data_IF_353733338605
#
_entry.id   IF_353733338605
#
_cell.length_a   1.000
_cell.length_b   1.000
_cell.length_c   1.000
_cell.angle_alpha   90.00
_cell.angle_beta   90.00
_cell.angle_gamma   90.00
#
_symmetry.space_group_name_H-M   'P 1'
#
loop_
_entity.id
_entity.type
_entity.pdbx_description
1 polymer ?
#
# COMPACT_ATOMS: atom_id res chain seq x y z
N UNK A 1 5.74 -21.30 11.00
CA UNK A 1 5.52 -19.71 11.58
C UNK A 1 5.89 -18.54 10.72
N UNK A 2 4.91 -17.97 9.86
CA UNK A 2 4.90 -16.82 9.43
C UNK A 2 4.96 -15.83 10.38
N UNK A 3 5.90 -14.94 10.54
CA UNK A 3 5.48 -13.98 11.32
C UNK A 3 5.24 -12.67 10.13
N UNK A 4 4.47 -11.65 10.50
CA UNK A 4 4.03 -10.68 9.73
C UNK A 4 4.21 -9.76 10.71
N UNK A 5 4.80 -8.11 10.03
CA UNK A 5 4.98 -7.09 10.40
C UNK A 5 3.66 -6.16 10.38
N UNK A 6 2.70 -6.05 11.64
CA UNK A 6 1.70 -5.18 11.14
C UNK A 6 2.11 -4.07 11.87
N UNK A 7 1.93 -2.87 10.71
CA UNK A 7 1.84 -1.33 10.85
C UNK A 7 0.63 -0.38 10.70
N UNK A 8 0.27 -0.32 11.56
CA UNK A 8 -1.02 0.54 11.63
C UNK A 8 -0.96 2.09 11.64
N UNK A 9 -1.63 2.81 10.73
CA UNK A 9 -1.62 4.16 10.47
C UNK A 9 -2.63 5.08 11.04
N UNK A 10 -2.29 6.13 12.24
CA UNK A 10 -3.20 6.50 13.40
C UNK A 10 -4.12 7.51 12.63
N UNK A 11 -5.57 7.67 12.66
CA UNK A 11 -6.25 8.17 11.33
C UNK A 11 -5.95 10.19 11.81
N UNK A 12 -5.17 10.72 13.02
CA UNK A 12 -5.43 11.80 13.70
C UNK A 12 -4.58 12.58 13.21
N UNK A 13 -2.97 12.29 12.09
CA UNK A 13 -2.45 13.22 12.19
C UNK A 13 -2.13 14.28 11.25
N UNK A 14 -2.06 15.39 11.57
CA UNK A 14 -2.31 16.74 10.72
C UNK A 14 -1.09 16.80 9.36
N UNK A 15 -1.94 17.19 8.56
CA UNK A 15 -0.90 17.95 7.86
C UNK A 15 0.65 18.30 8.22
N UNK A 16 1.58 17.78 7.85
CA UNK A 16 2.86 18.15 8.55
C UNK A 16 4.41 17.48 8.38
N UNK A 17 4.08 16.10 8.53
CA UNK A 17 4.83 14.99 8.76
C UNK A 17 4.10 13.78 8.57
N UNK A 18 3.93 13.16 7.39
CA UNK A 18 3.04 12.07 7.60
C UNK A 18 3.65 11.03 7.08
N UNK A 19 4.91 10.92 7.42
CA UNK A 19 5.80 9.99 6.63
C UNK A 19 6.60 9.36 7.82
N UNK A 20 6.41 9.23 8.92
CA UNK A 20 6.96 8.41 10.05
C UNK A 20 6.29 7.01 10.25
N UNK A 21 5.07 6.54 10.03
CA UNK A 21 4.40 5.32 9.44
C UNK A 21 5.57 4.44 8.30
N UNK A 22 5.31 5.21 6.94
CA UNK A 22 6.52 3.92 6.04
C UNK A 22 8.21 4.18 6.17
N UNK A 23 8.68 5.12 7.57
CA UNK A 23 10.01 5.11 7.49
C UNK A 23 10.29 3.95 8.82
N UNK A 24 9.31 3.95 9.54
CA UNK A 24 9.01 2.89 10.55
C UNK A 24 8.84 1.73 9.83
N UNK A 25 8.08 1.69 8.96
CA UNK A 25 7.94 -0.29 7.70
C UNK A 25 9.13 -0.06 7.48
N UNK A 26 9.91 0.36 7.00
CA UNK A 26 10.98 0.30 6.12
C UNK A 26 12.12 -0.35 7.43
N UNK A 27 12.21 0.83 8.72
CA UNK A 27 13.27 0.12 8.99
C UNK A 27 13.04 -1.58 10.29
N UNK A 28 11.66 -1.54 10.37
CA UNK A 28 11.28 -2.71 10.73
C UNK A 28 11.76 -3.89 9.60
N UNK A 29 11.54 -3.63 8.67
CA UNK A 29 11.52 -4.46 7.24
C UNK A 29 13.02 -4.51 7.43
N UNK A 30 13.81 -3.60 7.40
CA UNK A 30 15.62 -3.73 7.43
C UNK A 30 15.85 -4.63 8.88
N UNK A 31 15.22 -4.82 10.04
CA UNK A 31 15.78 -5.19 10.89
C UNK A 31 15.06 -6.93 10.92
N UNK A 32 14.36 -7.11 9.85
CA UNK A 32 14.07 -8.44 9.45
C UNK A 32 13.45 -8.62 8.16
N UNK A 33 14.35 -9.01 7.45
CA UNK A 33 14.20 -8.96 6.12
C UNK A 33 13.59 -10.37 5.74
N UNK A 34 13.40 -11.53 6.56
CA UNK A 34 13.00 -12.96 6.85
C UNK A 34 11.12 -13.10 7.08
N UNK A 35 10.70 -11.55 7.18
CA UNK A 35 9.24 -11.52 7.02
C UNK A 35 8.59 -10.76 6.38
N UNK A 36 7.10 -10.98 6.39
CA UNK A 36 6.48 -10.58 5.50
C UNK A 36 5.39 -8.90 6.28
N UNK A 37 5.60 -7.90 5.18
CA UNK A 37 5.28 -6.81 6.06
C UNK A 37 4.11 -6.56 5.69
N UNK A 38 3.07 -6.34 6.54
CA UNK A 38 1.38 -6.31 6.23
C UNK A 38 0.83 -4.91 6.69
N UNK A 39 0.70 -4.11 6.09
CA UNK A 39 0.41 -2.69 6.68
C UNK A 39 -0.89 -1.76 6.53
N UNK A 40 -1.45 -1.96 7.52
CA UNK A 40 -2.96 -1.84 7.90
C UNK A 40 -3.18 -0.19 7.72
N UNK A 41 -4.34 -0.25 6.40
CA UNK A 41 -4.56 1.20 5.98
C UNK A 41 -6.20 1.69 6.65
N UNK A 42 -6.26 1.03 7.91
CA UNK A 42 -7.85 1.65 8.01
C UNK A 42 -7.79 3.07 8.46
N UNK A 43 -8.64 3.57 8.03
CA UNK A 43 -8.89 5.32 8.87
C UNK A 43 -8.31 5.96 7.52
N UNK A 44 -7.21 5.48 6.62
CA UNK A 44 -6.99 6.16 5.82
C UNK A 44 -7.59 6.60 4.05
N UNK A 45 -8.51 7.67 4.05
CA UNK A 45 -9.15 7.88 3.26
C UNK A 45 -8.45 8.21 1.99
N UNK A 46 -7.55 8.68 2.29
CA UNK A 46 -5.99 9.16 1.06
C UNK A 46 -4.82 9.62 1.07
N UNK A 47 -4.36 8.77 0.25
CA UNK A 47 -2.66 9.07 -0.14
C UNK A 47 -2.41 9.49 -1.09
N UNK A 48 -1.24 10.51 -0.96
CA UNK A 48 -0.53 11.13 -1.99
C UNK A 48 0.52 11.03 -2.50
N UNK A 49 1.14 11.75 -3.75
CA UNK A 49 2.34 10.82 -4.42
C UNK A 49 3.59 10.57 -3.67
N UNK A 50 3.83 11.06 -2.62
CA UNK A 50 5.23 11.29 -2.12
C UNK A 50 5.05 10.30 -1.19
N UNK A 51 3.81 9.59 0.02
CA UNK A 51 3.39 8.51 0.23
C UNK A 51 3.60 6.92 -1.16
N UNK A 52 2.87 7.32 -2.11
CA UNK A 52 3.24 6.18 -3.18
C UNK A 52 4.41 5.55 -3.58
N UNK A 53 5.30 7.22 -4.17
CA UNK A 53 6.40 6.72 -4.15
C UNK A 53 7.60 5.78 -2.93
N UNK A 54 6.98 6.43 -1.62
CA UNK A 54 7.51 5.27 -0.73
C UNK A 54 7.10 3.94 -0.54
N UNK A 55 5.70 4.05 -0.71
CA UNK A 55 5.41 2.25 -0.45
C UNK A 55 5.87 1.73 -1.67
N UNK A 56 6.11 2.34 -2.92
CA UNK A 56 6.70 1.37 -4.30
C UNK A 56 7.80 1.22 -3.82
N UNK A 57 8.73 2.03 -2.98
CA UNK A 57 10.52 2.03 -2.49
C UNK A 57 10.46 0.97 -1.29
N UNK A 58 9.24 0.94 -0.80
CA UNK A 58 9.53 -0.28 0.21
C UNK A 58 8.86 -1.50 -0.60
N UNK A 59 8.05 -1.78 -1.53
CA UNK A 59 7.46 -2.65 -1.88
C UNK A 59 9.23 -3.89 -2.62
N UNK A 60 9.52 -2.46 -3.46
CA UNK A 60 10.96 -3.24 -4.31
C UNK A 60 11.86 -3.53 -3.15
N UNK A 61 12.54 -2.78 -1.97
CA UNK A 61 13.23 -3.52 -1.17
C UNK A 61 12.46 -4.91 -0.51
N UNK A 62 11.31 -4.78 0.12
CA UNK A 62 11.16 -6.44 0.41
C UNK A 62 11.00 -7.25 -0.50
N UNK A 63 10.58 -7.29 -1.69
CA UNK A 63 11.07 -8.17 -2.82
C UNK A 63 11.96 -8.34 -3.21
N UNK A 64 12.98 -7.52 -2.40
CA UNK A 64 14.55 -7.55 -2.74
C UNK A 64 15.26 -9.09 -1.69
N UNK A 65 14.30 -8.68 -1.12
CA UNK A 65 14.74 -9.88 0.44
C UNK A 65 13.74 -10.82 0.05
N UNK A 66 12.84 -11.15 -1.44
CA UNK A 66 12.61 -12.31 -1.22
C UNK A 66 10.83 -12.36 -1.09
N UNK A 67 10.25 -11.07 0.15
CA UNK A 67 9.14 -10.88 0.60
C UNK A 67 7.82 -10.01 0.20
N UNK A 68 6.81 -10.30 0.43
CA UNK A 68 5.87 -9.54 -0.03
C UNK A 68 5.26 -8.43 0.75
N UNK A 69 4.90 -7.03 0.21
CA UNK A 69 4.40 -5.90 0.87
C UNK A 69 2.75 -6.61 0.95
N UNK A 70 1.97 -6.42 1.76
CA UNK A 70 0.58 -6.78 1.59
C UNK A 70 -0.24 -5.55 2.48
N UNK A 71 -1.05 -4.66 1.90
CA UNK A 71 -1.46 -3.48 2.58
C UNK A 71 -3.23 -4.32 2.82
N UNK A 72 -3.64 -3.99 3.49
CA UNK A 72 -4.74 -4.55 4.10
C UNK A 72 -5.80 -3.44 4.83
N UNK A 73 -6.50 -3.81 4.53
CA UNK A 73 -8.06 -3.21 5.31
C UNK A 73 -7.84 -1.48 4.29
N UNK A 74 -7.52 -2.07 2.64
CA UNK A 74 -7.80 -0.48 1.60
C UNK A 74 -8.81 -0.19 1.82
N UNK A 75 -8.85 1.37 1.65
CA UNK A 75 -10.28 1.98 1.71
C UNK A 75 -10.72 1.76 -0.15
N UNK A 76 -12.03 2.43 -0.78
CA UNK A 76 -12.31 2.50 -1.93
C UNK A 76 -10.98 3.43 -2.85
N UNK A 77 -11.18 4.93 -2.11
CA UNK A 77 -10.76 5.62 -2.50
C UNK A 77 -9.11 4.96 -3.09
N UNK A 78 -8.48 4.70 -1.80
CA UNK A 78 -7.18 4.50 -1.98
C UNK A 78 -7.06 3.45 -2.70
N UNK A 79 -7.55 2.29 -3.07
CA UNK A 79 -8.02 1.33 -4.08
C UNK A 79 -8.03 1.45 -5.67
N UNK A 80 -9.20 2.75 -5.46
CA UNK A 80 -8.97 3.15 -6.98
C UNK A 80 -7.58 4.17 -7.34
N UNK A 81 -6.95 4.65 -6.32
CA UNK A 81 -5.20 5.18 -6.93
C UNK A 81 -4.46 4.44 -7.12
N UNK A 82 -4.38 2.92 -6.45
CA UNK A 82 -3.76 2.18 -6.97
C UNK A 82 -4.20 1.10 -8.19
N UNK A 83 -5.44 0.79 -8.77
CA UNK A 83 -5.64 0.47 -9.88
C UNK A 83 -5.65 1.39 -11.03
N UNK A 84 -5.91 2.43 -10.95
CA UNK A 84 -5.79 3.63 -12.14
C UNK A 84 -4.02 3.47 -11.76
N UNK A 85 -3.75 3.38 -11.47
CA UNK A 85 -1.78 3.61 -11.41
C UNK A 85 -1.00 2.35 -11.94
N UNK A 86 -1.88 1.22 -11.99
CA UNK A 86 -1.74 -0.25 -11.95
C UNK A 86 -0.60 -0.45 -11.11
N UNK A 87 -0.53 0.40 -9.89
CA UNK A 87 0.12 -0.28 -8.63
C UNK A 87 -0.25 -1.80 -8.33
N UNK A 88 -1.73 -2.06 -8.26
CA UNK A 88 -2.40 -2.85 -7.69
C UNK A 88 -1.57 -4.50 -8.12
N UNK A 89 -0.90 -4.35 -9.35
CA UNK A 89 0.08 -5.45 -10.06
C UNK A 89 1.44 -5.97 -9.11
N UNK A 90 1.83 -4.41 -8.33
CA UNK A 90 3.06 -4.43 -8.31
C UNK A 90 2.98 -4.88 -6.45
N UNK A 91 1.76 -4.35 -5.66
CA UNK A 91 1.85 -4.51 -4.08
C UNK A 91 0.46 -5.05 -3.71
N UNK A 92 0.77 -6.17 -3.36
CA UNK A 92 -0.51 -7.36 -2.88
C UNK A 92 -1.60 -6.05 -2.14
N UNK A 93 -2.99 -6.13 -2.78
CA UNK A 93 -3.96 -5.20 -1.48
C UNK A 93 -4.80 -6.01 -1.15
N UNK A 94 -5.78 -6.11 -0.03
CA UNK A 94 -6.29 -6.85 0.96
C UNK A 94 -7.45 -5.87 1.05
N UNK A 95 -8.52 -5.91 0.77
CA UNK A 95 -9.82 -5.28 1.04
C UNK A 95 -10.88 -5.94 1.72
N UNK A 96 -11.97 -6.08 2.61
CA UNK A 96 -13.00 -6.21 2.50
C UNK A 96 -14.15 -5.99 1.90
N UNK A 97 -14.47 -4.80 1.39
CA UNK A 97 -15.02 -4.09 0.05
C UNK A 97 -15.12 -4.44 -0.69
N UNK A 98 -16.32 -5.16 -1.35
CA UNK A 98 -16.58 -5.38 -3.25
C UNK A 98 -16.46 -3.43 -3.85
N UNK A 99 -15.22 -3.59 -4.65
CA UNK A 99 -14.54 -2.60 -4.95
C UNK A 99 -14.66 -2.95 -6.40
N UNK A 100 -15.83 -2.13 -7.40
CA UNK A 100 -15.64 -2.62 -8.73
C UNK A 100 -14.75 -1.09 -8.83
N UNK A 101 -13.38 -1.81 -10.10
CA UNK A 101 -12.69 -1.43 -10.41
C UNK A 101 -12.59 -0.22 -11.16
N UNK A 102 -12.27 1.00 -10.94
CA UNK A 102 -12.94 2.35 -11.44
C UNK A 102 -13.15 2.08 -13.18
N UNK A 103 -14.40 1.98 -13.11
CA UNK A 103 -14.78 1.66 -14.57
C UNK A 103 -14.08 2.16 -15.90
N UNK A 104 -12.79 0.88 -16.51
CA UNK A 104 -12.04 1.46 -17.18
C UNK A 104 -13.12 1.81 -18.63
N UNK A 105 -13.73 3.07 -18.76
CA UNK A 105 -14.21 3.35 -19.51
C UNK A 105 -13.59 3.01 -20.82
N UNK A 106 -14.18 2.41 -21.46
CA UNK A 106 -13.92 1.71 -22.75
C UNK A 106 -12.96 2.74 -23.35
N UNK A 107 -11.72 1.89 -23.58
CA UNK A 107 -10.75 2.19 -24.58
C UNK A 107 -11.82 1.64 -25.58
N UNK A 108 -12.20 2.61 -26.22
CA UNK A 108 -12.83 2.44 -27.62
C UNK A 108 -11.87 1.86 -28.53
N UNK A 109 -11.69 1.17 -29.45
CA UNK A 109 -10.66 0.58 -29.99
C UNK A 109 -11.10 1.49 -30.92
N UNK A 110 -9.75 2.59 -31.22
CA UNK A 110 -9.77 3.28 -32.41
C UNK A 110 -9.46 2.42 -33.41
N UNK A 111 -10.71 3.20 -34.49
CA UNK A 111 -11.40 2.29 -35.80
C UNK A 111 -10.46 3.55 -36.52
#
# INVERSE_FOLDING_TARGET
>A
MALDIEISKSPHQSVGRSDTWLEQAKQKAEQSPEIDVVIDLTGIERINSHELNKLIRLQLHVKQCGRRLVLVNVQETVFQVFTLTRLDRLIELHHDGHFEPPAAKMLRPRR
#
